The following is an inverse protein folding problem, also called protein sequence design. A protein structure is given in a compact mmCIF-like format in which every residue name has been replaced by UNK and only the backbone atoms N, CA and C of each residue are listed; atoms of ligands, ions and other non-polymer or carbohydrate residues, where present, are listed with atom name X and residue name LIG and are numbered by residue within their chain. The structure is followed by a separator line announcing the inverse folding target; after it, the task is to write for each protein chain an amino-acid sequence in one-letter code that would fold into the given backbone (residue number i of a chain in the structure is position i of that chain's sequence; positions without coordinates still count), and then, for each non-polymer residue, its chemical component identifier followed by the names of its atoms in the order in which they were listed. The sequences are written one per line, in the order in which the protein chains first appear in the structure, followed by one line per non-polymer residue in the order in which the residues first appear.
data_IF_649233448470
#
_entry.id   IF_649233448470
#
_cell.length_a   1.000
_cell.length_b   1.000
_cell.length_c   1.000
_cell.angle_alpha   90.00
_cell.angle_beta   90.00
_cell.angle_gamma   90.00
#
_symmetry.space_group_name_H-M   'P 1'
#
loop_
_entity.id
_entity.type
_entity.pdbx_description
1 polymer ?
#
# COMPACT_ATOMS: atom_id res chain seq x y z
N UNK A 1 -43.24 66.52 35.02
CA UNK A 1 -42.94 67.87 34.76
C UNK A 1 -41.09 67.41 34.80
N UNK A 2 -40.52 67.28 33.26
CA UNK A 2 -39.29 67.63 33.03
C UNK A 2 -37.97 67.17 34.03
N UNK A 3 -37.08 66.57 33.55
CA UNK A 3 -35.66 66.54 32.96
C UNK A 3 -35.20 65.61 32.23
N UNK A 4 -34.99 65.70 30.80
CA UNK A 4 -34.28 64.63 29.72
C UNK A 4 -33.06 65.71 29.58
N UNK A 5 -32.11 64.27 29.29
CA UNK A 5 -30.77 64.33 29.06
C UNK A 5 -29.89 63.22 28.21
N UNK A 6 -30.28 62.43 27.71
CA UNK A 6 -29.21 62.34 26.01
C UNK A 6 -27.45 62.14 26.31
N UNK A 7 -27.52 60.95 25.59
CA UNK A 7 -25.64 60.83 25.37
C UNK A 7 -25.17 59.54 25.86
N UNK A 8 -24.07 58.54 25.32
CA UNK A 8 -23.67 58.28 24.25
C UNK A 8 -23.26 57.06 24.51
N UNK A 9 -22.91 55.99 23.23
CA UNK A 9 -22.64 55.05 22.66
C UNK A 9 -21.24 54.02 22.91
N UNK A 10 -21.44 53.24 22.47
CA UNK A 10 -20.06 51.98 21.99
C UNK A 10 -19.57 51.16 22.93
N UNK A 11 -19.33 49.93 22.75
CA UNK A 11 -18.62 49.26 22.90
C UNK A 11 -18.78 48.12 24.34
N UNK A 12 -18.62 46.52 24.61
CA UNK A 12 -17.62 45.72 23.47
C UNK A 12 -18.60 44.15 23.86
N UNK A 13 -18.89 43.72 22.49
CA UNK A 13 -19.49 42.03 22.81
C UNK A 13 -17.98 41.01 22.80
N UNK A 14 -17.84 41.10 24.49
CA UNK A 14 -16.35 39.92 24.27
C UNK A 14 -17.50 38.31 24.21
N UNK A 15 -17.31 38.05 22.76
CA UNK A 15 -17.66 36.62 22.72
C UNK A 15 -16.36 35.92 23.09
N UNK A 16 -16.50 36.12 24.26
CA UNK A 16 -15.37 34.30 24.98
C UNK A 16 -15.66 33.38 24.20
N UNK A 17 -14.83 32.93 23.15
CA UNK A 17 -15.13 31.77 22.19
C UNK A 17 -14.17 30.84 22.82
N UNK A 18 -15.75 29.68 24.19
CA UNK A 18 -15.07 28.64 25.14
C UNK A 18 -14.56 27.96 23.93
N UNK A 19 -13.71 27.44 23.62
CA UNK A 19 -12.80 26.40 23.21
C UNK A 19 -13.64 25.30 23.98
N UNK A 20 -14.35 24.80 23.52
CA UNK A 20 -15.06 23.69 24.34
C UNK A 20 -14.31 21.99 23.82
N UNK A 21 -13.27 21.73 24.64
CA UNK A 21 -12.71 20.70 24.94
C UNK A 21 -13.78 20.12 25.33
N UNK A 22 -14.65 19.21 24.11
CA UNK A 22 -15.64 17.82 25.31
C UNK A 22 -14.68 17.00 25.66
N UNK A 23 -14.41 17.14 26.91
CA UNK A 23 -13.64 15.80 27.63
C UNK A 23 -14.67 14.41 27.74
N UNK A 24 -15.24 14.35 26.42
CA UNK A 24 -16.13 13.62 26.80
C UNK A 24 -15.65 12.12 27.27
N UNK A 25 -14.38 11.46 27.33
CA UNK A 25 -13.92 10.30 28.17
C UNK A 25 -13.30 10.30 29.34
N UNK A 26 -12.52 11.66 29.41
CA UNK A 26 -11.36 11.47 30.64
C UNK A 26 -10.49 11.26 30.39
N UNK A 27 -9.75 10.76 28.93
CA UNK A 27 -8.38 10.33 28.64
C UNK A 27 -8.45 11.82 27.82
N UNK A 28 -6.89 12.14 27.98
CA UNK A 28 -5.82 12.96 27.50
C UNK A 28 -5.01 12.35 26.32
N UNK A 29 -4.98 12.73 25.33
CA UNK A 29 -3.63 12.38 23.62
C UNK A 29 -3.01 12.90 23.84
N UNK A 30 -1.70 12.72 24.06
CA UNK A 30 -0.40 13.63 24.25
C UNK A 30 1.05 13.06 23.37
N UNK A 31 1.48 14.07 22.64
CA UNK A 31 3.06 13.62 21.93
C UNK A 31 3.60 13.93 22.61
N UNK A 32 4.86 12.98 23.27
CA UNK A 32 5.83 12.62 23.78
C UNK A 32 7.08 13.83 23.53
N UNK A 33 7.89 13.80 24.58
CA UNK A 33 8.55 15.25 24.33
C UNK A 33 9.69 15.27 23.60
N UNK A 34 9.47 14.52 22.86
CA UNK A 34 11.26 13.96 21.90
C UNK A 34 10.85 14.10 20.14
N UNK A 35 11.59 14.69 19.94
CA UNK A 35 11.34 14.48 18.17
C UNK A 35 12.43 14.34 17.47
N UNK A 36 12.54 12.77 17.05
CA UNK A 36 13.41 11.93 17.02
C UNK A 36 14.07 12.66 15.30
N UNK A 37 15.17 12.34 15.06
CA UNK A 37 15.86 13.05 13.98
C UNK A 37 15.92 11.93 12.78
N UNK A 38 15.49 12.16 11.33
CA UNK A 38 15.47 11.43 10.49
C UNK A 38 16.96 11.65 9.36
N UNK A 39 18.12 11.12 10.16
CA UNK A 39 18.63 11.29 8.76
C UNK A 39 18.86 10.78 7.67
N UNK A 40 18.97 10.87 5.73
CA UNK A 40 18.73 9.98 5.35
C UNK A 40 20.26 9.98 4.56
N UNK A 41 21.35 9.16 4.80
CA UNK A 41 22.69 9.76 4.35
C UNK A 41 23.52 8.73 3.38
N UNK A 42 22.43 7.62 3.03
CA UNK A 42 22.78 6.41 1.35
C UNK A 42 21.10 6.62 0.87
N UNK A 43 21.22 5.67 -0.13
CA UNK A 43 20.15 5.44 -1.05
C UNK A 43 19.45 4.57 -0.31
N UNK A 44 20.24 3.56 0.99
CA UNK A 44 19.14 3.12 1.69
C UNK A 44 18.33 3.23 2.32
N UNK A 45 17.99 4.23 2.75
CA UNK A 45 17.36 4.97 3.70
C UNK A 45 17.35 5.19 4.92
N UNK A 46 16.76 5.43 5.82
CA UNK A 46 16.99 6.00 6.97
C UNK A 46 16.23 5.06 7.94
N UNK A 47 16.16 4.82 9.73
CA UNK A 47 15.48 5.09 10.60
C UNK A 47 16.07 5.71 11.69
N UNK A 48 14.82 6.24 12.62
CA UNK A 48 14.87 7.41 13.67
C UNK A 48 16.17 5.99 14.70
N UNK A 49 16.99 6.87 15.40
CA UNK A 49 17.39 6.27 16.58
C UNK A 49 16.80 6.61 17.93
N UNK A 50 15.96 7.49 17.67
CA UNK A 50 14.82 8.02 19.07
C UNK A 50 13.45 7.41 18.88
N UNK A 51 12.24 7.87 19.42
CA UNK A 51 11.04 7.73 19.45
C UNK A 51 10.68 8.79 18.98
N UNK A 52 9.34 8.64 18.24
CA UNK A 52 8.20 9.82 18.62
C UNK A 52 7.24 8.81 19.39
N UNK A 53 6.54 9.23 20.18
CA UNK A 53 5.52 8.86 21.42
C UNK A 53 4.02 9.18 21.10
N UNK A 54 3.16 8.38 20.97
CA UNK A 54 1.85 8.98 21.14
C UNK A 54 1.59 8.31 23.00
N UNK A 55 0.86 9.17 23.65
CA UNK A 55 0.68 8.74 25.23
C UNK A 55 -1.03 9.21 25.07
N UNK A 56 -1.49 8.07 25.32
CA UNK A 56 -2.87 7.93 26.27
C UNK A 56 -2.72 7.87 28.43
N UNK A 57 -3.51 9.40 28.61
CA UNK A 57 -3.05 8.99 29.88
C UNK A 57 -4.94 8.81 30.65
N UNK A 58 -5.20 9.05 31.61
CA UNK A 58 -6.45 8.81 32.49
C UNK A 58 -5.96 8.86 33.55
N UNK A 59 -6.54 9.84 34.37
CA UNK A 59 -6.47 10.60 35.71
C UNK A 59 -6.74 9.43 36.87
N UNK A 60 -6.44 9.31 37.89
CA UNK A 60 -6.82 8.50 39.07
C UNK A 60 -8.60 8.57 38.71
N UNK A 61 -9.24 7.61 39.30
CA UNK A 61 -10.47 7.23 39.61
C UNK A 61 -11.20 6.13 38.87
N UNK A 62 -12.38 5.30 39.67
CA UNK A 62 -12.91 4.55 38.82
C UNK A 62 -13.63 5.44 37.01
N UNK A 63 -13.04 4.68 35.90
CA UNK A 63 -13.73 5.33 34.86
C UNK A 63 -13.95 3.62 33.64
N UNK A 64 -14.92 3.64 33.22
CA UNK A 64 -14.90 2.96 32.12
C UNK A 64 -14.51 2.21 31.40
N UNK A 65 -14.26 1.00 30.93
CA UNK A 65 -12.84 0.45 29.98
C UNK A 65 -13.32 1.05 28.60
N UNK A 66 -12.23 1.55 27.92
CA UNK A 66 -12.56 1.50 26.21
C UNK A 66 -12.20 0.62 25.24
N UNK A 67 -13.02 -0.64 25.10
CA UNK A 67 -12.72 -1.59 24.11
C UNK A 67 -12.42 -0.71 22.77
N UNK A 68 -11.41 -1.42 21.75
CA UNK A 68 -11.47 -1.13 20.62
C UNK A 68 -11.33 -0.42 19.99
N UNK A 69 -10.61 0.81 20.89
CA UNK A 69 -10.32 2.25 20.24
C UNK A 69 -9.17 1.74 19.51
N UNK A 70 -9.10 2.62 18.39
CA UNK A 70 -8.25 3.18 17.23
C UNK A 70 -7.20 4.15 17.52
N UNK A 71 -5.98 4.22 16.69
CA UNK A 71 -5.55 5.43 16.71
C UNK A 71 -5.21 5.66 14.77
N UNK A 72 -5.52 6.68 14.26
CA UNK A 72 -5.24 6.99 13.19
C UNK A 72 -4.50 8.29 13.06
N UNK A 73 -3.48 8.31 11.91
CA UNK A 73 -2.25 9.58 11.26
C UNK A 73 -2.72 9.44 9.74
N UNK A 74 -3.01 10.93 9.58
CA UNK A 74 -3.18 11.40 8.20
C UNK A 74 -1.72 12.89 7.46
N UNK A 75 -1.54 12.39 6.72
CA UNK A 75 -1.17 14.47 6.44
C UNK A 75 -2.29 15.32 6.41
N UNK A 76 -2.11 16.20 6.72
CA UNK A 76 -3.04 17.86 6.08
C UNK A 76 -2.10 18.34 5.42
N UNK A 77 -1.52 17.73 4.38
CA UNK A 77 -0.73 18.57 3.49
C UNK A 77 0.53 17.83 2.91
N UNK A 78 1.01 18.55 2.08
CA UNK A 78 2.52 17.54 1.16
C UNK A 78 3.16 17.51 2.23
N UNK A 79 4.45 16.53 2.44
CA UNK A 79 5.76 16.72 2.62
C UNK A 79 6.69 17.46 1.82
N UNK A 80 6.62 19.23 2.48
CA UNK A 80 7.50 19.50 1.71
C UNK A 80 8.53 20.04 2.00
N UNK A 81 9.89 20.20 1.19
CA UNK A 81 10.97 20.83 1.30
C UNK A 81 11.08 22.43 2.15
N UNK A 82 11.88 22.95 2.80
CA UNK A 82 11.68 24.07 3.40
C UNK A 82 12.52 24.95 3.01
N UNK A 83 13.23 24.96 1.79
CA UNK A 83 13.68 25.82 1.43
C UNK A 83 13.31 26.64 0.21
N UNK A 84 11.59 26.22 0.40
CA UNK A 84 10.55 27.05 -0.74
C UNK A 84 10.61 26.37 -2.02
N UNK A 85 11.87 25.47 -2.66
CA UNK A 85 11.68 24.76 -3.82
C UNK A 85 10.31 24.24 -4.53
N UNK A 86 9.67 24.09 -3.37
CA UNK A 86 8.22 23.12 -3.52
C UNK A 86 8.76 21.59 -4.19
N UNK A 87 9.72 21.02 -3.55
CA UNK A 87 9.87 19.84 -3.66
C UNK A 87 9.57 18.97 -2.79
N UNK A 88 8.52 18.13 -3.16
CA UNK A 88 7.71 16.91 -2.29
C UNK A 88 8.23 15.63 -2.15
N UNK A 89 8.43 15.20 -0.57
CA UNK A 89 8.70 14.14 -0.06
C UNK A 89 7.69 12.63 -0.82
N UNK A 90 7.75 11.61 -1.03
CA UNK A 90 6.32 10.75 -1.54
C UNK A 90 6.18 10.15 0.13
N UNK A 91 4.87 10.33 0.42
CA UNK A 91 4.30 10.03 1.20
C UNK A 91 4.57 8.60 1.92
N UNK A 92 4.10 8.10 0.93
CA UNK A 92 4.26 6.20 0.82
C UNK A 92 5.67 5.54 1.18
N UNK A 93 6.68 6.53 1.36
CA UNK A 93 8.14 6.33 1.52
C UNK A 93 8.42 6.70 2.86
N UNK A 94 7.80 7.12 3.80
CA UNK A 94 8.06 7.56 5.23
C UNK A 94 6.84 6.34 5.78
N UNK A 95 7.57 5.74 6.74
CA UNK A 95 6.68 5.14 8.00
C UNK A 95 6.84 4.31 9.17
N UNK A 96 5.90 4.45 9.68
CA UNK A 96 5.85 4.65 11.19
C UNK A 96 6.15 3.05 11.88
N UNK A 97 6.91 2.74 12.47
CA UNK A 97 7.32 1.36 13.18
C UNK A 97 7.07 1.02 14.31
N UNK A 98 6.32 1.09 14.93
CA UNK A 98 5.98 0.41 16.57
C UNK A 98 7.22 -0.48 17.43
N UNK A 99 7.44 0.16 18.16
CA UNK A 99 9.07 -0.35 18.95
C UNK A 99 8.59 -1.43 20.21
N UNK A 100 7.57 -0.54 20.85
CA UNK A 100 7.38 -0.79 22.65
C UNK A 100 6.43 0.34 22.91
N UNK A 101 5.88 -0.18 24.26
CA UNK A 101 5.06 0.36 25.17
C UNK A 101 5.58 0.78 26.28
N UNK A 102 5.24 1.85 27.25
CA UNK A 102 5.80 2.15 28.41
C UNK A 102 5.00 3.55 29.37
N UNK A 103 4.95 3.44 30.35
CA UNK A 103 4.35 3.68 31.28
C UNK A 103 3.75 2.93 32.81
N UNK A 104 2.51 3.57 33.28
CA UNK A 104 2.02 2.92 33.95
C UNK A 104 0.34 2.48 34.44
N UNK A 105 -0.06 1.81 35.18
CA UNK A 105 0.65 0.48 35.99
C UNK A 105 1.18 -0.62 34.94
N UNK A 106 2.14 -0.89 35.25
CA UNK A 106 3.09 -2.22 35.10
C UNK A 106 2.24 -3.51 35.31
N UNK A 107 2.41 -4.24 34.66
CA UNK A 107 2.46 -4.29 32.98
C UNK A 107 1.87 -3.78 32.52
N UNK A 108 2.31 -3.10 31.36
CA UNK A 108 1.35 -2.87 30.27
C UNK A 108 1.48 -3.62 28.98
N UNK A 109 0.14 -3.26 27.92
CA UNK A 109 0.28 -4.48 27.30
C UNK A 109 1.06 -3.95 25.91
N UNK A 110 1.53 -5.29 25.18
CA UNK A 110 2.91 -5.48 24.38
C UNK A 110 2.40 -4.78 23.27
N UNK A 111 3.20 -4.36 22.33
CA UNK A 111 2.38 -3.87 20.83
C UNK A 111 1.69 -4.67 19.62
N UNK A 112 2.01 -6.47 19.82
CA UNK A 112 1.51 -7.38 19.46
C UNK A 112 0.29 -7.39 20.43
N UNK A 113 0.19 -7.09 21.35
CA UNK A 113 -1.18 -7.53 22.02
C UNK A 113 -2.17 -6.57 22.09
N UNK A 114 -1.80 -5.13 21.72
CA UNK A 114 -2.44 -3.80 21.65
C UNK A 114 -2.90 -4.85 19.76
N UNK A 115 -2.06 -5.19 19.08
CA UNK A 115 -2.05 -5.26 17.51
C UNK A 115 -1.90 -4.58 16.48
N UNK A 116 -0.76 -3.59 16.69
CA UNK A 116 -0.13 -2.67 15.78
C UNK A 116 0.31 -3.47 14.41
N UNK A 117 0.20 -2.61 13.34
CA UNK A 117 0.89 -3.18 12.17
C UNK A 117 2.35 -2.62 12.34
N UNK A 118 3.28 -3.15 11.39
CA UNK A 118 4.67 -2.88 11.31
C UNK A 118 4.97 -3.23 10.13
N UNK A 119 5.70 -2.80 9.36
CA UNK A 119 5.40 -0.88 9.30
C UNK A 119 4.31 -0.62 8.92
N UNK A 120 4.14 0.93 9.01
CA UNK A 120 2.65 1.28 9.15
C UNK A 120 2.75 2.43 7.74
N UNK A 121 3.14 2.56 6.72
CA UNK A 121 3.17 3.60 5.68
C UNK A 121 2.52 4.77 5.40
N UNK A 122 2.80 5.82 5.78
CA UNK A 122 1.72 6.91 5.26
C UNK A 122 1.36 6.81 3.98
N UNK A 123 0.19 7.80 3.82
CA UNK A 123 -0.89 7.42 2.48
C UNK A 123 -0.65 9.20 2.57
N UNK A 124 -0.55 9.96 0.93
CA UNK A 124 -0.86 11.01 0.30
C UNK A 124 -2.41 11.49 0.65
N UNK A 125 -3.34 10.85 0.57
CA UNK A 125 -4.80 10.92 0.36
C UNK A 125 -5.75 10.23 1.52
N UNK A 126 -5.15 9.86 2.39
CA UNK A 126 -5.77 9.27 3.45
C UNK A 126 -4.88 8.78 4.71
N UNK A 127 -5.82 8.49 5.64
CA UNK A 127 -5.45 7.94 6.81
C UNK A 127 -5.16 6.66 6.89
N UNK A 128 -4.13 6.56 7.65
CA UNK A 128 -3.50 5.07 8.07
C UNK A 128 -3.73 5.24 9.70
N UNK A 129 -3.66 3.62 9.71
CA UNK A 129 -4.04 2.91 11.06
C UNK A 129 -2.56 2.74 11.92
N UNK A 130 -2.18 3.61 12.77
CA UNK A 130 -1.34 2.80 13.81
C UNK A 130 -1.66 1.72 14.86
N UNK A 131 -3.28 2.32 15.24
CA UNK A 131 -3.51 1.16 15.86
C UNK A 131 -5.31 1.05 15.37
N UNK A 132 -5.43 -0.29 14.41
CA UNK A 132 -6.55 -0.14 13.74
C UNK A 132 -7.68 -0.44 14.38
N UNK A 133 -7.44 -1.26 15.35
CA UNK A 133 -8.64 -1.92 16.26
C UNK A 133 -8.08 -2.77 17.41
N UNK A 134 -7.82 -1.84 18.56
CA UNK A 134 -7.10 -2.76 19.83
C UNK A 134 -7.55 -3.90 20.03
N UNK A 135 -6.63 -4.73 20.36
CA UNK A 135 -7.38 -5.88 21.16
C UNK A 135 -7.02 -5.89 22.63
N UNK A 136 -6.93 -5.20 23.18
CA UNK A 136 -6.84 -4.57 24.47
C UNK A 136 -7.64 -3.57 25.04
N UNK A 137 -8.48 -3.45 25.84
CA UNK A 137 -9.31 -2.32 26.03
C UNK A 137 -8.35 -1.07 26.90
N UNK A 138 -8.61 0.02 26.71
CA UNK A 138 -7.99 1.15 27.86
C UNK A 138 -8.52 0.56 29.45
N UNK A 139 -7.69 0.78 30.60
CA UNK A 139 -8.31 0.06 31.22
C UNK A 139 -8.85 0.59 32.50
N UNK A 140 -9.82 0.61 33.02
CA UNK A 140 -10.83 1.02 34.15
C UNK A 140 -9.94 0.31 35.51
N UNK A 141 -8.62 1.15 35.47
CA UNK A 141 -8.07 1.23 36.76
C UNK A 141 -8.63 2.21 37.66
N UNK A 142 -9.05 1.90 39.29
CA UNK A 142 -8.69 3.04 39.85
C UNK A 142 -7.32 4.11 40.02
N UNK A 143 -6.68 3.53 39.57
CA UNK A 143 -4.85 4.36 39.47
C UNK A 143 -4.93 4.95 38.21
N UNK A 144 -4.18 6.08 37.94
CA UNK A 144 -3.54 7.04 37.29
C UNK A 144 -2.95 5.80 36.11
N UNK A 145 -3.48 5.84 34.53
CA UNK A 145 -2.76 5.21 33.91
C UNK A 145 -2.58 6.20 33.01
N UNK A 146 -0.98 5.48 32.40
CA UNK A 146 -0.16 6.50 31.30
C UNK A 146 0.15 5.25 30.56
N UNK A 147 -0.42 5.22 29.48
CA UNK A 147 0.22 4.43 27.83
C UNK A 147 0.71 5.10 26.95
N UNK A 148 1.99 4.87 26.87
CA UNK A 148 3.17 5.91 25.98
C UNK A 148 3.51 4.62 24.82
N UNK A 149 3.07 4.72 23.75
CA UNK A 149 3.13 4.09 22.34
C UNK A 149 4.22 4.52 21.32
N UNK A 150 5.74 4.06 21.50
CA UNK A 150 6.73 4.36 20.90
C UNK A 150 6.92 3.75 19.58
N UNK A 151 7.18 5.06 18.27
CA UNK A 151 7.27 4.90 16.97
C UNK A 151 8.46 5.33 16.58
N UNK A 152 9.12 4.35 16.03
CA UNK A 152 10.35 5.06 15.04
C UNK A 152 9.61 5.14 13.86
N UNK A 153 10.34 6.47 13.13
CA UNK A 153 10.25 6.71 11.42
C UNK A 153 11.22 6.60 10.97
N UNK A 154 10.76 5.35 9.63
CA UNK A 154 11.75 5.40 8.42
C UNK A 154 11.42 6.02 7.63
N UNK A 155 12.28 6.22 6.42
CA UNK A 155 12.38 6.28 5.02
C UNK A 155 13.01 5.35 4.22
N UNK A 156 11.99 5.22 2.78
CA UNK A 156 12.38 3.49 2.66
C UNK A 156 13.68 3.66 1.11
N UNK A 157 14.37 2.38 1.34
CA UNK A 157 15.78 2.93 0.70
C UNK A 157 14.93 2.80 -0.97
N UNK A 158 16.27 3.72 -2.03
CA UNK A 158 15.65 3.85 -3.70
C UNK A 158 16.09 4.90 -4.22
N UNK A 159 16.43 4.75 -5.32
CA UNK A 159 16.50 6.00 -6.30
C UNK A 159 16.10 7.28 -5.67
N UNK A 160 14.76 7.47 -5.82
CA UNK A 160 13.64 8.29 -5.93
C UNK A 160 14.33 9.89 -4.54
N UNK A 161 15.39 9.27 -3.43
CA UNK A 161 16.35 9.99 -2.47
C UNK A 161 16.72 10.93 -3.45
N UNK A 162 17.64 10.65 -4.83
CA UNK A 162 18.50 11.45 -5.26
C UNK A 162 17.62 12.75 -5.68
N UNK A 163 16.50 12.81 -6.03
CA UNK A 163 16.05 13.79 -6.52
C UNK A 163 15.14 14.76 -5.23
N UNK A 164 15.14 14.09 -3.96
CA UNK A 164 15.25 14.91 -2.44
C UNK A 164 16.29 15.64 -1.96
N UNK A 165 17.52 15.20 -2.84
CA UNK A 165 18.58 16.49 -2.21
C UNK A 165 18.58 17.66 -3.00
N UNK A 166 19.36 18.39 -2.34
CA UNK A 166 19.73 20.41 -2.99
C UNK A 166 21.38 19.96 -3.78
N UNK A 167 21.52 19.30 -4.63
CA UNK A 167 22.68 18.63 -5.29
C UNK A 167 23.56 18.27 -4.28
N UNK A 168 24.83 18.93 -3.78
CA UNK A 168 25.72 18.98 -2.82
C UNK A 168 25.43 19.19 -1.28
N UNK A 169 24.24 19.65 -1.20
CA UNK A 169 23.76 20.03 0.16
C UNK A 169 22.75 19.10 0.91
N UNK A 170 22.31 19.46 1.92
CA UNK A 170 21.41 18.85 3.01
C UNK A 170 20.35 19.19 2.62
N UNK A 171 18.99 18.72 2.18
CA UNK A 171 17.83 19.51 2.39
C UNK A 171 16.76 18.96 3.41
N UNK A 172 16.10 20.27 4.06
CA UNK A 172 15.02 19.55 5.13
C UNK A 172 13.92 19.49 4.66
N UNK A 173 13.25 19.03 5.35
CA UNK A 173 11.74 18.65 4.64
C UNK A 173 10.76 18.83 6.34
N UNK A 174 9.49 19.25 6.25
CA UNK A 174 8.53 19.02 7.12
C UNK A 174 7.25 18.33 6.77
N UNK A 175 6.83 17.28 8.20
CA UNK A 175 5.46 16.88 7.53
C UNK A 175 4.18 17.22 8.50
N UNK A 176 3.15 17.66 7.85
CA UNK A 176 1.91 17.85 8.80
C UNK A 176 1.15 17.30 9.25
N UNK A 177 1.13 16.24 10.21
CA UNK A 177 0.56 15.17 10.52
C UNK A 177 -0.84 15.51 11.35
N UNK A 178 -1.52 15.23 11.33
CA UNK A 178 -2.86 14.49 12.53
C UNK A 178 -2.71 13.17 12.71
N UNK A 179 -2.95 13.37 14.17
CA UNK A 179 -3.16 11.96 14.79
C UNK A 179 -4.78 11.77 15.24
N UNK A 180 -5.33 11.00 15.61
CA UNK A 180 -6.77 11.10 16.05
C UNK A 180 -6.90 9.43 16.83
N UNK A 181 -7.12 9.78 18.03
CA UNK A 181 -7.56 8.67 19.25
C UNK A 181 -8.90 8.67 18.74
N UNK A 182 -9.70 7.61 18.95
CA UNK A 182 -11.47 7.36 18.80
C UNK A 182 -11.33 5.58 19.52
N UNK A 183 -13.16 6.27 20.35
CA UNK A 183 -13.35 4.61 20.84
C UNK A 183 -13.87 3.67 19.36
N UNK A 184 -14.35 2.07 20.50
CA UNK A 184 -14.85 1.58 19.95
C UNK A 184 -16.01 1.73 18.91
N UNK A 185 -16.62 2.89 19.41
CA UNK A 185 -18.21 3.30 18.51
C UNK A 185 -17.96 4.94 17.79
N UNK A 186 -16.46 4.36 17.43
CA UNK A 186 -15.43 5.72 16.44
C UNK A 186 -16.25 6.80 16.64
N UNK A 187 -16.37 6.77 18.29
CA UNK A 187 -16.52 8.84 18.75
C UNK A 187 -14.84 9.17 18.73
N UNK A 188 -14.74 10.88 18.84
CA UNK A 188 -13.21 11.15 18.42
C UNK A 188 -12.91 11.22 20.72
N UNK A 189 -11.82 10.41 20.94
CA UNK A 189 -10.96 10.78 22.41
C UNK A 189 -10.43 11.95 22.32
N UNK A 190 -9.25 12.23 21.03
CA UNK A 190 -8.88 13.13 20.97
C UNK A 190 -7.82 13.45 19.71
N UNK A 191 -7.22 14.40 19.68
CA UNK A 191 -6.42 14.88 18.03
C UNK A 191 -5.21 15.40 18.46
N UNK A 192 -4.02 15.35 18.18
CA UNK A 192 -3.09 15.76 17.85
C UNK A 192 -2.82 16.46 16.88
N UNK A 193 -2.44 17.73 16.54
CA UNK A 193 -1.99 18.07 14.74
C UNK A 193 -0.70 18.57 14.99
N UNK A 194 0.51 17.91 14.66
CA UNK A 194 2.37 18.08 14.43
C UNK A 194 2.62 18.36 13.45
N UNK A 195 3.40 19.19 13.56
CA UNK A 195 4.47 19.18 12.73
C UNK A 195 5.74 18.64 12.59
N UNK A 196 6.14 17.37 12.01
CA UNK A 196 7.28 17.12 11.97
C UNK A 196 7.99 17.72 11.16
N UNK A 197 9.31 18.39 11.82
CA UNK A 197 10.18 19.38 11.09
C UNK A 197 11.93 18.31 10.84
N UNK A 198 12.18 17.43 11.50
CA UNK A 198 13.32 16.77 11.33
C UNK A 198 13.37 15.75 10.50
N UNK A 199 13.44 16.13 9.35
CA UNK A 199 13.79 15.01 8.64
C UNK A 199 14.85 15.81 7.43
N UNK A 200 15.80 15.15 7.13
CA UNK A 200 16.90 16.18 6.44
C UNK A 200 17.47 14.21 5.19
N UNK A 201 17.69 14.84 4.16
CA UNK A 201 17.85 14.14 3.09
C UNK A 201 19.56 14.40 2.95
N UNK A 202 20.73 14.10 3.16
CA UNK A 202 22.19 14.72 3.12
C UNK A 202 22.58 14.44 1.42
N UNK A 203 23.41 15.10 1.56
CA UNK A 203 24.21 14.74 0.09
C UNK A 203 24.46 13.14 0.17
N UNK A 204 23.79 12.68 -1.02
CA UNK A 204 23.71 10.87 -1.17
C UNK A 204 25.30 11.13 -1.89
N UNK A 205 26.37 9.71 -1.34
CA UNK A 205 27.20 9.47 -2.26
C UNK A 205 26.97 8.28 -3.21
N UNK A 206 27.36 8.18 -4.38
CA UNK A 206 27.62 7.36 -5.01
C UNK A 206 26.04 7.46 -6.41
N UNK A 207 26.16 6.46 -7.15
CA UNK A 207 25.25 6.14 -8.14
C UNK A 207 23.64 5.97 -7.50
N UNK A 208 22.67 6.18 -7.50
CA UNK A 208 21.09 5.89 -6.99
C UNK A 208 21.42 4.91 -7.66
N UNK A 209 20.55 3.71 -6.90
CA UNK A 209 20.45 1.94 -7.31
C UNK A 209 19.66 1.71 -8.21
N UNK A 210 19.46 1.27 -9.37
CA UNK A 210 18.65 1.28 -10.61
C UNK A 210 17.20 0.62 -10.52
N UNK A 211 16.17 1.23 -10.50
CA UNK A 211 14.70 0.89 -10.38
C UNK A 211 14.49 -0.31 -11.42
N UNK A 212 14.07 -1.15 -10.81
CA UNK A 212 13.20 -1.81 -11.54
C UNK A 212 12.10 -1.12 -12.64
N UNK A 213 12.62 -1.22 -13.53
CA UNK A 213 11.46 -0.96 -14.73
C UNK A 213 10.78 -2.32 -15.37
N UNK A 214 9.98 -2.29 -15.19
CA UNK A 214 8.87 -3.26 -16.52
C UNK A 214 7.50 -2.96 -16.81
N UNK A 215 6.89 -3.76 -17.65
CA UNK A 215 5.88 -3.91 -18.49
C UNK A 215 5.24 -5.01 -19.41
N UNK A 216 4.35 -5.21 -19.53
CA UNK A 216 3.97 -6.33 -20.25
C UNK A 216 2.75 -6.06 -20.56
N UNK A 217 2.73 -6.45 -22.00
CA UNK A 217 1.57 -6.01 -22.88
C UNK A 217 1.13 -7.07 -23.51
N UNK A 218 -0.26 -7.56 -23.61
CA UNK A 218 -0.80 -8.48 -24.76
C UNK A 218 -1.45 -7.60 -25.89
N UNK A 219 -1.36 -8.02 -27.15
CA UNK A 219 -1.99 -7.27 -28.49
C UNK A 219 -3.28 -7.82 -28.04
N UNK A 220 -4.26 -6.50 -29.24
CA UNK A 220 -5.55 -6.82 -29.28
C UNK A 220 -6.45 -8.21 -29.86
N UNK A 221 -5.31 -9.00 -30.40
CA UNK A 221 -5.31 -9.53 -31.27
C UNK A 221 -5.12 -11.14 -30.25
N UNK A 222 -4.64 -11.12 -29.61
CA UNK A 222 -3.77 -11.77 -28.74
C UNK A 222 -5.13 -12.25 -27.36
N UNK A 223 -5.55 -10.93 -26.99
CA UNK A 223 -6.74 -10.47 -25.99
C UNK A 223 -7.96 -11.67 -26.24
N UNK A 224 -8.32 -11.83 -27.15
CA UNK A 224 -9.33 -13.02 -27.59
C UNK A 224 -9.08 -13.94 -28.39
N UNK A 225 -8.24 -14.97 -27.69
CA UNK A 225 -7.70 -16.53 -28.33
C UNK A 225 -9.08 -16.91 -27.91
N UNK A 226 -8.62 -17.57 -29.92
CA UNK A 226 -9.97 -18.64 -29.73
C UNK A 226 -9.57 -20.04 -30.96
N UNK A 227 -9.92 -20.75 -30.55
CA UNK A 227 -9.67 -22.38 -31.01
C UNK A 227 -11.06 -22.62 -31.68
N UNK A 228 -11.09 -22.77 -32.52
CA UNK A 228 -12.49 -22.71 -33.46
C UNK A 228 -12.56 -24.76 -34.05
N UNK A 229 -13.14 -25.61 -33.66
CA UNK A 229 -13.05 -26.99 -34.27
C UNK A 229 -14.63 -27.16 -35.31
N UNK A 230 -14.30 -26.95 -36.19
CA UNK A 230 -14.61 -27.31 -37.34
C UNK A 230 -14.78 -28.95 -38.40
N UNK A 231 -13.77 -29.36 -37.95
CA UNK A 231 -13.61 -30.92 -38.90
C UNK A 231 -13.60 -31.93 -37.90
N UNK A 232 -13.34 -33.11 -38.17
CA UNK A 232 -12.61 -33.96 -37.33
C UNK A 232 -11.43 -34.01 -37.39
N UNK A 233 -10.54 -33.72 -38.09
CA UNK A 233 -9.03 -33.43 -37.66
C UNK A 233 -9.03 -32.74 -37.13
N UNK A 234 -9.71 -31.70 -36.46
CA UNK A 234 -9.22 -31.06 -35.73
C UNK A 234 -8.94 -31.15 -34.28
N UNK A 235 -10.07 -32.45 -34.39
CA UNK A 235 -10.19 -33.44 -32.75
C UNK A 235 -9.27 -34.42 -33.16
N UNK A 236 -8.57 -35.04 -33.86
CA UNK A 236 -8.09 -36.29 -34.66
C UNK A 236 -6.31 -35.81 -33.79
N UNK A 237 -5.91 -34.26 -34.97
CA UNK A 237 -5.03 -33.86 -34.78
C UNK A 237 -4.51 -32.90 -33.46
N UNK A 238 -5.87 -32.42 -32.97
CA UNK A 238 -5.49 -31.00 -32.06
C UNK A 238 -5.29 -29.44 -32.89
N UNK A 239 -6.18 -29.06 -32.51
CA UNK A 239 -6.25 -27.19 -33.14
C UNK A 239 -4.97 -26.66 -32.63
N UNK A 240 -4.55 -25.55 -33.26
CA UNK A 240 -3.68 -24.75 -33.14
C UNK A 240 -3.98 -22.99 -33.58
N UNK A 241 -3.42 -21.73 -32.91
CA UNK A 241 -3.78 -20.76 -32.92
C UNK A 241 -2.54 -19.98 -32.65
N UNK A 242 -1.69 -19.41 -33.82
CA UNK A 242 -0.82 -18.09 -33.31
C UNK A 242 -1.16 -16.78 -33.63
N UNK A 243 -1.32 -15.92 -32.78
CA UNK A 243 -0.84 -14.67 -32.44
C UNK A 243 0.41 -14.05 -32.58
N UNK A 244 0.79 -13.69 -33.73
CA UNK A 244 2.10 -12.54 -33.84
C UNK A 244 2.28 -11.78 -33.57
N UNK A 245 2.79 -11.49 -32.57
CA UNK A 245 3.51 -10.34 -31.62
C UNK A 245 2.08 -10.35 -30.32
N UNK A 246 1.91 -11.47 -30.09
CA UNK A 246 0.13 -11.48 -28.72
C UNK A 246 1.14 -11.18 -27.49
N UNK A 247 2.24 -10.96 -27.62
CA UNK A 247 3.05 -10.47 -26.11
C UNK A 247 4.23 -9.40 -25.80
N UNK A 248 4.11 -8.47 -25.71
CA UNK A 248 5.41 -7.70 -25.32
C UNK A 248 5.82 -7.08 -23.93
N UNK A 249 7.20 -7.20 -23.85
CA UNK A 249 7.65 -7.18 -22.51
C UNK A 249 8.41 -5.64 -22.59
N UNK A 250 8.99 -5.32 -21.84
CA UNK A 250 10.06 -4.01 -22.14
C UNK A 250 10.13 -4.19 -20.36
N UNK A 251 11.78 -3.91 -20.27
CA UNK A 251 12.60 -4.54 -18.68
C UNK A 251 14.09 -4.03 -18.73
N UNK A 252 14.04 -3.34 -17.58
CA UNK A 252 15.77 -3.14 -17.28
C UNK A 252 16.24 -4.02 -16.67
N UNK A 253 16.03 -4.93 -16.01
CA UNK A 253 16.08 -6.21 -15.36
C UNK A 253 15.38 -7.22 -15.79
N UNK A 254 16.21 -8.34 -15.46
CA UNK A 254 15.92 -9.81 -15.57
C UNK A 254 14.40 -10.17 -15.32
N UNK A 255 13.43 -10.52 -16.31
CA UNK A 255 12.08 -10.74 -15.90
C UNK A 255 11.78 -12.30 -16.19
N UNK A 256 10.68 -12.54 -15.21
CA UNK A 256 9.70 -13.75 -15.54
C UNK A 256 8.17 -13.02 -16.33
N UNK A 257 7.62 -13.59 -16.81
CA UNK A 257 6.04 -13.76 -17.13
C UNK A 257 5.60 -14.92 -16.88
N UNK A 258 4.27 -14.99 -16.23
CA UNK A 258 3.49 -16.41 -16.03
C UNK A 258 1.93 -16.23 -16.35
N UNK A 259 1.40 -17.34 -16.39
CA UNK A 259 -0.02 -17.19 -17.03
C UNK A 259 -0.50 -17.71 -16.02
N UNK A 260 -1.96 -17.81 -14.82
CA UNK A 260 -3.16 -18.12 -14.99
C UNK A 260 -4.45 -18.16 -15.32
N UNK A 261 -4.78 -19.09 -15.38
CA UNK A 261 -6.36 -18.92 -15.17
C UNK A 261 -7.49 -17.94 -14.14
N UNK A 262 -8.61 -17.47 -14.61
CA UNK A 262 -9.62 -17.34 -13.07
C UNK A 262 -10.33 -17.76 -12.33
N UNK A 263 -10.67 -18.57 -13.59
CA UNK A 263 -11.62 -20.38 -13.63
C UNK A 263 -11.25 -21.21 -13.47
N UNK A 264 -11.60 -22.32 -12.69
CA UNK A 264 -10.89 -23.42 -12.45
C UNK A 264 -11.39 -24.64 -13.56
N UNK A 265 -12.68 -24.23 -14.70
CA UNK A 265 -12.69 -24.69 -15.98
C UNK A 265 -13.14 -23.92 -17.14
N UNK A 266 -13.28 -23.83 -18.06
CA UNK A 266 -14.12 -23.54 -19.15
C UNK A 266 -15.35 -23.70 -18.87
N UNK A 267 -16.13 -22.50 -19.38
CA UNK A 267 -17.18 -22.26 -19.19
C UNK A 267 -18.28 -21.77 -20.46
N UNK A 268 -19.42 -22.51 -20.65
CA UNK A 268 -20.20 -22.17 -21.75
C UNK A 268 -21.32 -21.48 -21.39
N UNK A 269 -22.19 -20.95 -21.84
CA UNK A 269 -23.32 -19.84 -21.71
C UNK A 269 -24.41 -21.24 -21.29
N UNK A 270 -24.40 -22.27 -21.68
CA UNK A 270 -25.35 -23.68 -21.40
C UNK A 270 -25.03 -24.43 -19.73
N UNK A 271 -24.31 -23.81 -19.35
CA UNK A 271 -23.61 -24.28 -18.34
C UNK A 271 -22.50 -25.62 -18.62
N UNK A 272 -22.13 -25.77 -19.73
CA UNK A 272 -21.15 -27.05 -19.69
C UNK A 272 -19.81 -26.57 -20.05
N UNK A 273 -19.53 -27.44 -19.39
CA UNK A 273 -18.14 -27.14 -18.75
C UNK A 273 -16.69 -28.02 -19.33
N UNK A 274 -15.24 -27.58 -19.25
CA UNK A 274 -14.50 -28.49 -19.82
C UNK A 274 -13.08 -28.25 -19.12
N UNK A 275 -12.42 -29.37 -18.92
CA UNK A 275 -11.10 -28.90 -17.91
C UNK A 275 -9.85 -27.89 -18.47
N UNK A 276 -9.22 -26.65 -17.53
CA UNK A 276 -8.47 -26.04 -18.39
C UNK A 276 -7.61 -26.44 -19.54
N UNK A 277 -6.56 -27.75 -18.54
CA UNK A 277 -6.01 -28.48 -19.08
C UNK A 277 -5.59 -28.98 -20.34
N UNK A 278 -6.78 -29.15 -21.16
CA UNK A 278 -7.11 -29.53 -22.63
C UNK A 278 -6.37 -28.13 -23.35
N UNK A 279 -6.35 -27.43 -23.21
CA UNK A 279 -5.11 -26.21 -23.76
C UNK A 279 -4.28 -25.71 -22.87
N UNK A 280 -3.19 -25.43 -24.05
CA UNK A 280 -1.83 -25.12 -23.45
C UNK A 280 -1.34 -24.27 -24.11
N UNK A 281 -0.52 -23.15 -23.90
CA UNK A 281 -0.11 -22.51 -24.15
C UNK A 281 1.54 -22.25 -24.68
N UNK A 282 2.20 -21.75 -25.60
CA UNK A 282 3.63 -21.56 -25.48
C UNK A 282 3.59 -20.51 -26.19
N UNK A 283 4.72 -19.70 -25.87
CA UNK A 283 5.84 -18.54 -26.51
C UNK A 283 6.55 -18.79 -28.09
N UNK A 284 6.15 -18.38 -28.94
CA UNK A 284 7.28 -18.22 -29.61
C UNK A 284 8.22 -17.40 -30.45
N UNK A 285 8.99 -17.27 -30.41
CA UNK A 285 10.07 -16.16 -31.19
C UNK A 285 10.63 -15.56 -29.87
N UNK A 286 11.15 -14.54 -29.91
CA UNK A 286 11.98 -13.41 -28.96
C UNK A 286 12.49 -13.95 -28.33
N UNK A 287 14.00 -13.63 -26.78
CA UNK A 287 14.52 -13.55 -26.32
C UNK A 287 14.14 -14.19 -25.08
N UNK A 288 14.52 -15.60 -24.35
CA UNK A 288 14.55 -15.94 -22.77
C UNK A 288 14.04 -17.42 -23.10
N UNK A 289 14.28 -18.22 -22.18
CA UNK A 289 13.87 -19.49 -21.73
C UNK A 289 12.08 -19.54 -21.92
N UNK A 290 11.53 -20.83 -23.02
CA UNK A 290 9.86 -20.63 -22.60
C UNK A 290 9.68 -21.61 -22.69
N UNK A 291 8.76 -21.92 -21.84
CA UNK A 291 7.98 -22.88 -21.12
C UNK A 291 6.92 -23.36 -21.39
N UNK A 292 6.57 -24.29 -22.73
CA UNK A 292 5.22 -24.95 -22.68
C UNK A 292 4.41 -25.26 -21.78
N UNK A 293 3.57 -24.68 -21.59
CA UNK A 293 2.26 -24.83 -20.25
C UNK A 293 1.17 -25.39 -20.10
N UNK A 294 0.51 -26.24 -19.32
CA UNK A 294 -1.37 -26.49 -19.85
C UNK A 294 -1.81 -25.02 -18.94
N UNK A 295 -3.24 -24.69 -19.15
CA UNK A 295 -3.68 -23.83 -18.59
C UNK A 295 -4.36 -24.29 -17.13
N UNK A 296 -3.77 -24.07 -16.23
CA UNK A 296 -3.79 -23.72 -14.96
C UNK A 296 -4.97 -22.46 -13.96
N UNK A 297 -5.29 -23.11 -12.97
CA UNK A 297 -5.39 -21.93 -11.94
C UNK A 297 -4.37 -21.32 -10.98
N UNK A 298 -3.35 -22.25 -10.71
CA UNK A 298 -2.07 -21.65 -10.52
C UNK A 298 -1.06 -21.20 -11.19
N UNK A 299 -0.61 -20.06 -10.98
CA UNK A 299 0.41 -19.17 -11.74
C UNK A 299 1.85 -20.12 -12.58
N UNK A 300 1.35 -19.97 -13.83
CA UNK A 300 2.53 -20.85 -14.35
C UNK A 300 3.78 -20.01 -14.85
N UNK A 301 4.73 -20.17 -15.05
CA UNK A 301 5.82 -19.43 -15.69
C UNK A 301 6.26 -19.84 -17.82
N UNK A 302 5.85 -18.82 -18.30
CA UNK A 302 5.87 -18.69 -19.87
C UNK A 302 7.07 -18.83 -20.92
N UNK A 303 8.06 -17.44 -19.69
CA UNK A 303 9.28 -17.36 -20.36
C UNK A 303 10.13 -16.56 -18.81
N UNK A 304 11.27 -16.91 -19.43
CA UNK A 304 12.05 -16.32 -18.07
C UNK A 304 13.04 -15.40 -19.25
N UNK A 305 13.36 -14.26 -19.32
CA UNK A 305 14.04 -13.57 -20.38
C UNK A 305 14.46 -12.43 -19.26
N UNK A 306 16.37 -12.37 -19.99
CA UNK A 306 17.24 -11.59 -19.60
C UNK A 306 16.42 -10.12 -19.70
N UNK A 307 16.97 -9.14 -18.76
CA UNK A 307 16.67 -7.91 -19.47
C UNK A 307 16.53 -7.40 -20.78
N UNK A 308 15.48 -6.60 -20.87
CA UNK A 308 15.30 -6.23 -22.67
C UNK A 308 16.63 -4.65 -22.35
N UNK A 309 17.16 -4.18 -21.43
CA UNK A 309 17.26 -2.72 -21.31
C UNK A 309 15.97 -1.51 -21.90
N UNK A 310 15.09 -2.00 -21.74
CA UNK A 310 13.97 -1.01 -21.77
C UNK A 310 13.01 -1.28 -22.99
N UNK A 311 14.08 -1.62 -24.40
CA UNK A 311 13.76 -1.69 -25.24
C UNK A 311 11.90 -3.18 -25.59
N UNK A 312 11.31 -2.72 -26.39
CA UNK A 312 9.95 -4.03 -26.61
C UNK A 312 10.83 -4.74 -27.30
N UNK A 313 10.49 -6.18 -26.63
CA UNK A 313 10.43 -7.49 -26.88
C UNK A 313 9.13 -8.48 -27.15
N UNK A 314 8.97 -8.64 -28.13
CA UNK A 314 7.67 -9.30 -29.03
C UNK A 314 7.97 -11.14 -28.80
N UNK A 315 6.59 -11.82 -28.60
CA UNK A 315 6.37 -13.14 -28.60
C UNK A 315 5.54 -13.13 -28.95
N UNK A 316 5.63 -14.36 -30.06
CA UNK A 316 4.37 -14.55 -30.45
C UNK A 316 3.56 -15.93 -29.49
N UNK A 317 2.22 -15.81 -29.36
CA UNK A 317 1.43 -16.65 -28.18
C UNK A 317 0.55 -17.61 -29.73
N UNK A 318 1.03 -18.92 -29.03
CA UNK A 318 0.88 -20.02 -29.79
C UNK A 318 -0.80 -21.09 -27.79
N UNK A 319 -1.46 -20.86 -28.66
CA UNK A 319 -2.87 -21.51 -28.05
C UNK A 319 -3.00 -22.76 -28.49
N UNK A 320 -2.82 -24.20 -27.65
CA UNK A 320 -3.21 -25.35 -28.92
C UNK A 320 -3.79 -26.17 -28.08
N UNK A 321 -4.15 -27.11 -28.50
CA UNK A 321 -4.76 -28.97 -27.91
C UNK A 321 -3.86 -29.84 -28.31
N UNK A 322 -4.27 -31.05 -27.85
CA UNK A 322 -3.52 -32.02 -28.44
C UNK A 322 -4.16 -32.81 -29.46
N UNK A 323 -3.86 -33.65 -29.90
CA UNK A 323 -4.40 -34.16 -31.06
C UNK A 323 -5.66 -35.82 -29.73
N UNK A 324 -6.50 -36.19 -30.54
CA UNK A 324 -7.14 -37.59 -29.61
C UNK A 324 -7.27 -37.31 -28.18
N UNK A 325 -7.39 -36.17 -27.83
CA UNK A 325 -8.07 -35.41 -26.46
C UNK A 325 -9.76 -35.84 -26.25
N UNK A 326 -10.23 -37.27 -26.07
CA UNK A 326 -11.20 -37.47 -25.50
C UNK A 326 -12.17 -36.85 -25.23
N UNK A 327 -11.61 -35.76 -24.11
CA UNK A 327 -12.35 -34.76 -22.98
C UNK A 327 -13.19 -33.59 -24.08
N UNK A 328 -12.27 -33.56 -25.25
CA UNK A 328 -12.85 -32.28 -26.33
C UNK A 328 -13.89 -32.83 -27.38
N UNK A 329 -13.90 -34.86 -27.55
CA UNK A 329 -14.24 -35.72 -27.87
C UNK A 329 -16.02 -35.18 -27.50
N UNK A 330 -15.98 -35.48 -26.00
CA UNK A 330 -17.19 -35.85 -25.34
C UNK A 330 -17.73 -34.54 -24.99
N UNK A 331 -16.84 -33.83 -24.80
CA UNK A 331 -17.73 -32.35 -25.02
C UNK A 331 -18.63 -31.62 -25.94
N UNK A 332 -19.84 -31.53 -25.06
CA UNK A 332 -21.50 -31.07 -25.56
C UNK A 332 -20.84 -29.39 -26.93
N UNK A 333 -21.13 -29.87 -28.31
CA UNK A 333 -20.73 -28.51 -29.09
C UNK A 333 -21.41 -26.65 -28.57
N UNK A 334 -20.52 -26.55 -27.71
CA UNK A 334 -20.68 -24.98 -27.37
C UNK A 334 -19.30 -24.16 -27.26
N UNK A 335 -19.71 -22.75 -27.41
CA UNK A 335 -18.35 -21.93 -27.03
C UNK A 335 -18.34 -21.85 -25.42
N UNK A 336 -17.18 -22.37 -25.28
CA UNK A 336 -16.41 -22.77 -23.92
C UNK A 336 -15.23 -21.54 -23.72
N UNK A 337 -15.34 -20.51 -22.53
CA UNK A 337 -14.19 -19.48 -22.17
C UNK A 337 -13.97 -19.75 -21.11
N UNK A 338 -12.68 -19.19 -20.98
CA UNK A 338 -12.18 -18.47 -19.48
C UNK A 338 -11.37 -17.34 -19.40
N UNK A 339 -11.60 -16.54 -18.60
CA UNK A 339 -10.65 -15.64 -18.37
C UNK A 339 -9.12 -15.86 -18.25
N UNK A 340 -7.93 -15.60 -18.90
CA UNK A 340 -6.48 -15.32 -18.31
C UNK A 340 -5.45 -14.09 -17.97
N UNK A 341 -4.92 -14.19 -16.86
CA UNK A 341 -4.10 -13.07 -16.39
C UNK A 341 -2.42 -13.53 -16.45
N UNK A 342 -2.18 -12.33 -17.28
CA UNK A 342 -0.71 -12.53 -17.13
C UNK A 342 0.15 -11.60 -16.27
N UNK A 343 1.17 -12.28 -16.10
CA UNK A 343 1.60 -11.33 -14.77
C UNK A 343 3.19 -11.23 -15.12
N UNK A 344 4.13 -10.03 -15.06
CA UNK A 344 5.74 -10.01 -15.33
C UNK A 344 5.79 -9.55 -13.82
N UNK A 345 6.83 -10.43 -13.71
CA UNK A 345 7.58 -9.78 -12.30
C UNK A 345 9.25 -9.65 -12.81
N UNK A 346 10.20 -8.99 -11.76
CA UNK A 346 11.70 -8.89 -11.99
C UNK A 346 11.98 -10.04 -11.34
N UNK A 347 13.31 -10.37 -11.89
CA UNK A 347 14.12 -11.29 -11.42
C UNK A 347 15.27 -10.91 -10.57
#
# INVERSE_FOLDING_TARGET
MNKMRILLWIGLFLLVGRVTTTDAQNISFELGSTEPYLGINSYDGATTGGFLSLVLVREWGTKPSVPNWKISVELTGDILATDGSGTVFPADKISFIPVNTQGQPAPLPTVSQIGMPSPVPLNRTGKVFLVPNSQVPLSDTQEYYRLEMNFRLSAAPGAYLKNLQEGYNTRSYHAPLQFKVRDGNNQLIGIINYTYNNIQVHYLQGPPPEEKEYSIRISTEAANGVLEFKHLADYVNGKSVVYSNGLTVTSNTDYQVTVRALSPEFSSSSANKLPLDVVKLELQQGVGDKFPVSLSQTAQPIVKGPTTNSAPVSFDIRYYTIGDDRRLFLAKPDNYSVPLTYEIVPR
#
